data_IF_863405755330
#
_entry.id   IF_863405755330
#
_cell.length_a   1.000
_cell.length_b   1.000
_cell.length_c   1.000
_cell.angle_alpha   90.00
_cell.angle_beta   90.00
_cell.angle_gamma   90.00
#
_symmetry.space_group_name_H-M   'P 1'
#
loop_
_entity.id
_entity.type
_entity.pdbx_description
1 polymer ?
#
# COMPACT_ATOMS: atom_id res chain seq x y z
N UNK A 1 -44.20 31.20 10.62
CA UNK A 1 -42.97 32.02 10.10
C UNK A 1 -41.81 32.32 11.18
N UNK A 2 -40.93 32.08 11.79
CA UNK A 2 -40.05 32.57 11.98
C UNK A 2 -38.85 31.40 12.04
N UNK A 3 -38.16 32.26 10.84
CA UNK A 3 -36.63 31.83 10.17
C UNK A 3 -36.00 32.26 11.51
N UNK A 4 -34.83 31.88 11.33
CA UNK A 4 -32.94 31.52 12.18
C UNK A 4 -32.33 30.25 12.77
N UNK A 5 -31.86 30.13 12.97
CA UNK A 5 -30.45 30.76 12.04
C UNK A 5 -29.87 29.44 11.85
N UNK A 6 -29.21 29.42 10.93
CA UNK A 6 -27.56 28.59 10.43
C UNK A 6 -26.99 27.74 10.92
N UNK A 7 -27.18 26.50 11.10
CA UNK A 7 -26.03 25.51 11.10
C UNK A 7 -24.89 26.05 9.84
N UNK A 8 -24.08 26.94 10.76
CA UNK A 8 -22.58 27.13 10.07
C UNK A 8 -21.85 25.49 9.68
N UNK A 9 -22.04 24.95 8.82
CA UNK A 9 -21.15 23.98 8.59
C UNK A 9 -19.57 24.83 8.68
N UNK A 10 -18.84 24.07 9.59
CA UNK A 10 -17.57 24.89 9.47
C UNK A 10 -16.59 23.99 8.09
N UNK A 11 -16.61 25.19 7.00
CA UNK A 11 -15.14 24.30 6.24
C UNK A 11 -14.70 24.18 6.69
N UNK A 12 -14.01 22.81 7.05
CA UNK A 12 -12.88 21.98 7.33
C UNK A 12 -11.55 22.77 5.95
N UNK A 13 -10.68 24.02 6.89
CA UNK A 13 -9.94 24.62 5.71
C UNK A 13 -8.45 23.52 5.98
N UNK A 14 -8.54 22.89 4.79
CA UNK A 14 -7.43 21.77 4.78
C UNK A 14 -6.28 23.03 4.09
N UNK A 15 -4.79 22.18 4.61
CA UNK A 15 -3.58 23.31 4.32
C UNK A 15 -2.98 22.29 3.56
N UNK A 16 -3.07 22.61 1.99
CA UNK A 16 -1.83 22.10 1.45
C UNK A 16 -0.63 22.36 1.49
N UNK A 17 0.49 21.44 1.36
CA UNK A 17 1.81 21.25 2.11
C UNK A 17 2.57 20.36 0.80
N UNK A 18 3.80 21.11 1.22
CA UNK A 18 4.66 20.38 -0.03
C UNK A 18 5.55 18.65 0.56
N UNK A 19 5.25 19.01 1.91
CA UNK A 19 5.53 18.01 2.95
C UNK A 19 5.39 16.42 2.57
N UNK A 20 6.23 15.58 2.79
CA UNK A 20 5.54 14.30 2.38
C UNK A 20 4.57 13.51 3.74
N UNK A 21 4.16 13.13 3.16
CA UNK A 21 3.00 12.12 4.45
C UNK A 21 4.34 11.56 5.46
N UNK A 22 5.05 11.19 5.27
CA UNK A 22 6.15 10.19 6.41
C UNK A 22 6.68 11.36 7.18
N UNK A 23 7.15 12.92 6.14
CA UNK A 23 7.89 13.70 7.00
C UNK A 23 6.87 14.66 8.48
N UNK A 24 5.89 14.71 7.61
CA UNK A 24 4.57 14.80 8.81
C UNK A 24 4.56 14.19 10.06
N UNK A 25 4.19 12.67 9.94
CA UNK A 25 4.03 11.93 11.02
C UNK A 25 5.39 11.57 11.81
N UNK A 26 6.47 11.94 11.29
CA UNK A 26 7.40 12.37 11.73
C UNK A 26 7.68 13.07 13.07
N UNK A 27 7.45 14.35 12.09
CA UNK A 27 7.11 16.01 12.92
C UNK A 27 6.09 15.46 14.19
N UNK A 28 4.80 14.84 13.85
CA UNK A 28 3.69 14.57 14.41
C UNK A 28 3.99 13.64 15.91
N UNK A 29 4.75 12.51 15.70
CA UNK A 29 5.47 11.48 16.89
C UNK A 29 6.46 12.94 17.33
N UNK A 30 7.47 13.01 16.91
CA UNK A 30 8.32 13.92 17.77
C UNK A 30 7.72 15.24 18.62
N UNK A 31 6.66 15.46 18.12
CA UNK A 31 5.69 16.54 19.06
C UNK A 31 5.15 15.48 20.02
N UNK A 32 4.43 14.81 20.03
CA UNK A 32 3.58 13.74 20.85
C UNK A 32 4.66 13.13 21.92
N UNK A 33 5.44 12.53 21.52
CA UNK A 33 6.74 12.41 22.46
C UNK A 33 7.41 13.63 23.74
N UNK A 34 7.43 14.94 23.01
CA UNK A 34 7.77 15.99 23.75
C UNK A 34 6.44 15.90 24.79
N UNK A 35 5.42 16.27 24.36
CA UNK A 35 4.61 16.45 25.35
C UNK A 35 4.60 15.03 26.32
N UNK A 36 4.82 13.95 26.11
CA UNK A 36 4.63 13.60 26.91
C UNK A 36 5.84 12.80 27.68
N UNK A 37 6.69 13.50 27.60
CA UNK A 37 7.78 13.10 28.18
C UNK A 37 9.05 11.89 28.43
N UNK A 38 8.47 11.96 26.75
CA UNK A 38 9.60 10.20 26.29
C UNK A 38 10.78 10.92 25.88
N UNK A 39 11.32 10.21 26.56
CA UNK A 39 12.86 10.59 26.39
C UNK A 39 13.57 9.72 25.33
N UNK A 40 14.41 10.54 24.30
CA UNK A 40 15.22 9.72 23.48
C UNK A 40 15.96 8.46 23.43
N UNK A 41 15.86 7.68 24.35
CA UNK A 41 16.55 6.31 24.94
C UNK A 41 15.11 5.38 24.33
N UNK A 42 13.80 6.00 24.72
CA UNK A 42 12.40 4.78 25.06
C UNK A 42 11.57 5.11 23.02
N UNK A 43 12.64 6.16 22.33
CA UNK A 43 11.87 6.81 21.19
C UNK A 43 11.97 5.27 19.93
N UNK A 44 12.41 4.58 19.92
CA UNK A 44 12.67 3.10 19.25
C UNK A 44 11.33 2.59 19.89
N UNK A 45 11.24 2.81 21.31
CA UNK A 45 9.87 1.83 21.19
C UNK A 45 8.54 1.80 21.33
N UNK A 46 8.15 3.66 21.22
CA UNK A 46 7.11 4.25 20.58
C UNK A 46 6.98 4.37 19.51
N UNK A 47 5.70 3.13 19.51
CA UNK A 47 4.60 3.95 18.30
C UNK A 47 3.79 4.74 18.06
N UNK A 48 3.54 5.40 16.71
CA UNK A 48 2.78 6.09 16.81
C UNK A 48 1.84 6.37 15.80
N UNK A 49 0.89 6.04 15.78
CA UNK A 49 -0.43 5.81 14.93
C UNK A 49 -1.49 7.11 14.70
N UNK A 50 -1.68 7.37 12.54
CA UNK A 50 -2.38 8.19 12.92
C UNK A 50 -3.46 7.18 11.63
N UNK A 51 -4.75 7.97 11.88
CA UNK A 51 -5.19 7.27 10.71
C UNK A 51 -5.47 8.49 9.46
N UNK A 52 -4.93 8.00 8.22
CA UNK A 52 -5.31 8.01 7.08
C UNK A 52 -6.83 8.00 6.25
N UNK A 53 -7.16 9.92 6.12
CA UNK A 53 -8.73 10.31 5.53
C UNK A 53 -8.45 10.11 4.11
N UNK A 54 -9.51 9.81 3.54
CA UNK A 54 -9.76 9.72 2.03
C UNK A 54 -10.93 10.66 1.53
N UNK A 55 -10.87 11.20 0.58
CA UNK A 55 -12.21 11.46 0.04
C UNK A 55 -13.06 10.67 -0.42
N UNK A 56 -14.08 11.51 0.01
CA UNK A 56 -15.54 10.42 0.60
C UNK A 56 -15.91 9.49 -1.00
N UNK A 57 -15.70 10.16 -2.09
CA UNK A 57 -15.92 8.94 -3.15
C UNK A 57 -15.16 8.07 -3.68
N UNK A 58 -13.92 7.98 -2.39
CA UNK A 58 -13.14 6.59 -2.32
C UNK A 58 -14.04 5.68 -1.41
N UNK A 59 -14.34 4.50 -2.11
CA UNK A 59 -15.14 3.10 -1.89
C UNK A 59 -14.24 2.20 -1.07
N UNK A 60 -13.99 2.82 -0.19
CA UNK A 60 -13.08 2.11 1.23
C UNK A 60 -13.91 1.36 1.86
N UNK A 61 -13.29 -0.09 2.17
CA UNK A 61 -13.92 -1.19 3.28
C UNK A 61 -13.78 -0.65 4.90
N UNK A 62 -12.25 -0.62 4.36
CA UNK A 62 -11.39 -0.53 5.91
C UNK A 62 -10.71 1.13 5.97
N UNK A 63 -10.63 1.12 6.94
CA UNK A 63 -9.94 2.22 7.44
C UNK A 63 -8.22 2.23 7.20
N UNK A 64 -7.33 2.86 6.96
CA UNK A 64 -6.40 3.15 7.04
C UNK A 64 -5.58 4.05 8.05
N UNK A 65 -4.40 3.33 8.86
CA UNK A 65 -3.44 3.98 9.50
C UNK A 65 -1.85 3.70 9.01
N UNK A 66 -1.44 4.47 9.02
CA UNK A 66 0.02 4.78 9.24
C UNK A 66 0.26 4.83 10.43
N UNK A 67 1.72 3.69 10.63
CA UNK A 67 2.62 3.37 11.77
C UNK A 67 3.47 3.80 11.83
N UNK A 68 3.99 4.86 12.24
CA UNK A 68 5.69 5.13 12.83
C UNK A 68 5.93 4.73 14.10
N UNK A 69 7.26 4.01 14.01
CA UNK A 69 7.89 3.32 14.58
C UNK A 69 9.26 3.71 14.98
N UNK A 70 10.77 3.06 14.04
CA UNK A 70 11.82 3.91 13.38
C UNK A 70 11.60 3.80 11.68
N UNK A 71 10.66 2.80 11.35
CA UNK A 71 10.28 2.69 10.11
C UNK A 71 9.11 2.83 9.49
N UNK A 72 7.86 3.09 8.64
CA UNK A 72 6.65 3.54 8.21
C UNK A 72 6.27 2.02 7.96
N UNK A 73 5.01 2.02 8.64
CA UNK A 73 4.55 1.02 8.24
C UNK A 73 2.85 1.29 7.84
N UNK A 74 2.11 0.92 6.80
CA UNK A 74 0.58 0.41 6.92
C UNK A 74 -0.18 -0.27 7.40
N UNK A 75 -1.26 0.30 8.18
CA UNK A 75 -2.38 -1.20 8.22
C UNK A 75 -3.46 -0.84 8.30
N UNK A 76 -4.60 -1.84 7.71
CA UNK A 76 -5.88 -2.14 7.55
C UNK A 76 -6.85 -2.51 8.93
N UNK A 77 -7.90 -1.63 8.96
CA UNK A 77 -8.25 -1.74 9.97
C UNK A 77 -10.04 -2.11 9.83
N UNK A 78 -10.02 -3.27 9.56
CA UNK A 78 -11.94 -3.30 8.95
C UNK A 78 -12.47 -2.78 10.11
N UNK A 79 -13.80 -2.28 9.62
CA UNK A 79 -14.13 -0.74 10.33
C UNK A 79 -15.76 -1.57 11.37
N UNK A 80 -15.79 -3.00 11.24
CA UNK A 80 -16.89 -3.38 11.96
C UNK A 80 -16.24 -4.30 13.30
N UNK A 81 -15.45 -4.87 12.78
CA UNK A 81 -14.69 -5.97 14.10
C UNK A 81 -13.89 -4.89 14.28
N UNK A 82 -13.19 -3.62 13.96
CA UNK A 82 -11.98 -3.28 14.29
C UNK A 82 -10.56 -4.01 14.22
N UNK A 83 -10.26 -5.12 13.81
CA UNK A 83 -9.30 -5.86 13.63
C UNK A 83 -8.55 -4.95 12.59
N UNK A 84 -7.47 -5.02 13.58
CA UNK A 84 -6.17 -4.72 12.40
C UNK A 84 -5.66 -5.77 11.48
N UNK A 85 -5.46 -5.45 10.59
CA UNK A 85 -4.70 -6.33 9.50
C UNK A 85 -3.22 -5.91 9.49
N UNK A 86 -2.25 -6.68 9.51
CA UNK A 86 -1.01 -6.07 8.96
C UNK A 86 -0.31 -6.95 7.99
N UNK A 87 -0.13 -6.53 6.62
CA UNK A 87 0.03 -6.97 5.58
C UNK A 87 1.76 -6.51 5.00
N UNK A 88 2.31 -7.84 5.29
CA UNK A 88 3.97 -7.65 4.54
C UNK A 88 3.71 -7.50 2.57
N UNK A 89 5.17 -7.37 2.18
CA UNK A 89 5.24 -7.37 0.67
C UNK A 89 4.75 -8.73 0.25
N UNK A 90 5.31 -9.74 0.99
CA UNK A 90 4.22 -11.02 0.98
C UNK A 90 3.05 -11.27 0.78
N UNK A 91 1.87 -10.91 2.03
CA UNK A 91 0.75 -11.25 2.31
C UNK A 91 0.40 -10.09 0.41
N UNK A 92 0.66 -9.25 0.70
CA UNK A 92 0.28 -8.21 -0.36
C UNK A 92 0.14 -8.92 -2.01
N UNK A 93 1.32 -9.76 -2.33
CA UNK A 93 1.75 -10.15 -3.54
C UNK A 93 0.74 -11.70 -3.49
N UNK A 94 0.41 -12.09 -2.36
CA UNK A 94 -0.53 -13.44 -2.60
C UNK A 94 -2.11 -12.56 -2.53
N UNK A 95 -2.22 -11.73 -2.02
CA UNK A 95 -3.47 -11.45 -2.25
C UNK A 95 -3.58 -10.97 -3.82
N UNK A 96 -2.68 -10.29 -4.70
CA UNK A 96 -2.79 -9.89 -5.93
C UNK A 96 -3.03 -11.61 -6.63
N UNK A 97 -2.04 -12.61 -6.12
CA UNK A 97 -2.19 -13.45 -6.65
C UNK A 97 -3.35 -14.39 -6.85
N UNK A 98 -4.53 -14.08 -5.47
CA UNK A 98 -5.50 -14.69 -5.62
C UNK A 98 -6.61 -13.35 -6.35
N UNK A 99 -6.12 -12.46 -6.23
CA UNK A 99 -7.20 -11.31 -7.28
C UNK A 99 -6.59 -11.68 -8.76
N UNK A 100 -5.67 -12.36 -9.21
CA UNK A 100 -5.27 -12.95 -10.70
C UNK A 100 -6.02 -14.14 -10.57
N UNK A 101 -5.74 -15.36 -10.07
CA UNK A 101 -6.71 -16.26 -9.97
C UNK A 101 -8.11 -16.59 -9.96
N UNK A 102 -8.75 -15.56 -9.03
CA UNK A 102 -10.28 -15.24 -8.92
C UNK A 102 -11.21 -14.41 -9.63
N UNK A 103 -10.06 -13.08 -10.11
CA UNK A 103 -10.44 -11.58 -10.45
C UNK A 103 -10.03 -11.28 -11.44
N UNK A 104 -9.83 -12.24 -12.73
CA UNK A 104 -8.64 -11.38 -13.29
C UNK A 104 -8.90 -10.69 -14.22
N UNK A 105 -10.51 -9.76 -14.43
CA UNK A 105 -10.42 -8.34 -14.99
C UNK A 105 -9.96 -7.26 -14.21
N UNK A 106 -10.09 -7.73 -13.07
CA UNK A 106 -10.12 -6.85 -11.80
C UNK A 106 -7.93 -7.04 -11.12
N UNK A 107 -7.61 -8.11 -11.83
CA UNK A 107 -6.20 -8.13 -11.75
C UNK A 107 -5.68 -7.14 -12.97
N UNK A 108 -6.40 -7.48 -13.89
CA UNK A 108 -5.78 -6.82 -15.34
C UNK A 108 -6.08 -5.45 -15.43
N UNK A 109 -7.29 -4.75 -14.68
CA UNK A 109 -7.30 -3.28 -14.44
C UNK A 109 -6.00 -3.22 -13.59
N UNK A 110 -5.68 -3.82 -12.50
CA UNK A 110 -4.30 -3.29 -11.25
C UNK A 110 -2.81 -3.04 -12.73
N UNK A 111 -2.66 -4.00 -13.01
CA UNK A 111 -1.87 -3.90 -14.18
C UNK A 111 -1.41 -2.99 -15.17
N UNK A 112 -2.83 -2.39 -15.85
CA UNK A 112 -2.95 -1.29 -16.53
C UNK A 112 -2.86 -0.30 -15.81
N UNK A 113 -3.21 0.19 -15.01
CA UNK A 113 -2.60 0.83 -13.87
C UNK A 113 -1.76 1.29 -13.48
N UNK A 114 -1.23 -0.15 -12.94
CA UNK A 114 0.52 0.19 -12.88
C UNK A 114 1.22 0.57 -13.58
N UNK A 115 1.05 -0.09 -15.41
CA UNK A 115 1.64 0.71 -16.32
C UNK A 115 1.50 2.18 -16.29
N UNK A 116 0.17 2.86 -16.18
CA UNK A 116 -0.09 4.33 -16.35
C UNK A 116 0.85 5.13 -14.86
N UNK A 117 1.19 4.58 -13.58
CA UNK A 117 1.43 4.90 -12.76
C UNK A 117 3.44 4.91 -13.11
N UNK A 118 3.84 3.77 -13.70
CA UNK A 118 5.29 3.95 -14.20
C UNK A 118 5.61 4.76 -15.12
N UNK A 119 4.53 5.09 -16.40
CA UNK A 119 4.39 5.61 -17.02
C UNK A 119 4.24 7.15 -16.73
N UNK A 120 4.25 7.73 -15.27
CA UNK A 120 4.17 8.95 -14.79
C UNK A 120 2.60 9.55 -15.21
N UNK A 121 1.45 8.87 -15.56
CA UNK A 121 0.65 8.87 -15.86
C UNK A 121 -1.14 8.05 -15.06
N UNK A 122 -0.17 8.37 -14.06
CA UNK A 122 -1.03 7.67 -12.84
C UNK A 122 -2.83 8.62 -12.46
N UNK A 123 -2.95 8.10 -11.79
CA UNK A 123 -4.30 9.17 -11.06
C UNK A 123 -3.74 9.91 -9.90
N UNK A 124 -4.26 11.75 -9.58
CA UNK A 124 -3.65 11.79 -8.37
C UNK A 124 -4.64 11.47 -7.55
N UNK A 125 -3.86 10.96 -6.21
CA UNK A 125 -4.66 10.12 -5.03
C UNK A 125 -4.38 11.33 -4.38
N UNK A 126 -5.74 11.94 -3.61
CA UNK A 126 -5.61 12.82 -2.67
C UNK A 126 -6.01 12.20 -0.98
N UNK A 127 -5.55 12.55 -0.06
CA UNK A 127 -5.55 12.01 1.35
C UNK A 127 -5.43 13.24 2.26
N UNK A 128 -5.66 12.80 3.37
CA UNK A 128 -5.73 13.45 5.15
C UNK A 128 -5.21 13.02 6.25
N UNK A 129 -3.99 13.79 6.55
CA UNK A 129 -3.54 13.51 7.71
C UNK A 129 -4.47 14.63 8.73
N UNK A 130 -4.92 14.57 9.36
CA UNK A 130 -5.96 15.60 10.36
C UNK A 130 -6.18 16.98 9.80
N UNK A 131 -5.41 18.08 9.62
CA UNK A 131 -6.85 19.13 8.59
C UNK A 131 -4.94 19.82 7.38
N UNK A 132 -4.39 18.21 7.25
CA UNK A 132 -3.30 18.47 6.03
C UNK A 132 -3.74 17.81 5.09
N UNK A 133 -3.53 18.55 3.98
CA UNK A 133 -3.99 17.28 2.50
C UNK A 133 -2.86 16.96 1.37
N UNK A 134 -2.58 15.80 1.48
CA UNK A 134 -1.35 15.29 0.45
C UNK A 134 -1.83 14.48 -0.99
N UNK A 135 -1.31 14.65 -1.72
CA UNK A 135 -1.50 14.56 -3.43
C UNK A 135 -0.15 13.58 -3.87
N UNK A 136 -1.05 12.48 -4.54
CA UNK A 136 0.62 11.93 -5.11
C UNK A 136 -0.44 10.99 -6.50
N UNK A 137 0.63 10.83 -7.22
CA UNK A 137 0.17 9.48 -8.45
C UNK A 137 -0.04 8.32 -8.24
N UNK A 138 -0.80 7.63 -8.07
CA UNK A 138 -1.47 6.41 -7.54
C UNK A 138 -2.02 5.88 -8.74
N UNK A 139 -2.45 4.42 -8.56
CA UNK A 139 -3.00 3.52 -9.20
C UNK A 139 -4.61 3.95 -8.97
N UNK A 140 -5.85 3.82 -10.32
CA UNK A 140 -6.96 4.44 -10.23
C UNK A 140 -7.97 3.08 -9.26
N UNK A 141 -8.58 3.86 -8.50
CA UNK A 141 -10.07 3.06 -7.76
C UNK A 141 -10.58 2.24 -9.38
N UNK A 142 -11.02 0.82 -8.74
CA UNK A 142 -11.85 -0.01 -9.47
C UNK A 142 -13.54 0.38 -9.21
N UNK A 143 -13.97 0.76 -10.02
CA UNK A 143 -15.88 1.00 -9.92
C UNK A 143 -16.34 0.14 -9.06
N UNK A 144 -15.88 -1.11 -9.51
CA UNK A 144 -16.37 -3.07 -9.33
C UNK A 144 -15.99 -2.89 -7.96
N UNK A 145 -16.72 -3.12 -7.06
CA UNK A 145 -15.88 -3.46 -6.05
C UNK A 145 -15.98 -5.14 -5.04
N UNK A 146 -14.67 -5.55 -5.32
CA UNK A 146 -14.70 -7.19 -5.30
C UNK A 146 -13.97 -7.52 -3.56
N UNK A 147 -14.52 -7.92 -2.69
CA UNK A 147 -14.06 -9.03 -1.59
C UNK A 147 -13.35 -9.79 -1.79
N UNK A 148 -12.28 -10.01 -0.86
CA UNK A 148 -11.17 -11.15 -1.14
C UNK A 148 -11.10 -11.13 0.28
N UNK A 149 -11.49 -12.68 0.33
CA UNK A 149 -10.84 -13.28 2.18
C UNK A 149 -9.58 -13.34 2.18
N UNK A 150 -9.03 -12.73 3.57
CA UNK A 150 -8.03 -12.97 3.76
C UNK A 150 -7.81 -14.68 4.95
N UNK A 151 -6.39 -14.69 4.43
CA UNK A 151 -5.99 -15.89 5.64
C UNK A 151 -6.83 -16.09 6.86
N UNK A 152 -6.92 -14.59 7.67
CA UNK A 152 -7.21 -14.16 9.16
C UNK A 152 -9.24 -14.32 8.94
N UNK A 153 -9.97 -15.23 7.86
CA UNK A 153 -11.31 -15.30 7.96
C UNK A 153 -12.09 -13.75 7.48
N UNK A 154 -10.72 -12.35 7.14
CA UNK A 154 -11.27 -11.15 7.20
C UNK A 154 -11.19 -10.99 5.67
N UNK A 155 -12.82 -10.29 4.98
CA UNK A 155 -12.96 -9.91 4.02
C UNK A 155 -11.73 -8.24 3.79
N UNK A 156 -11.20 -8.06 2.62
CA UNK A 156 -10.55 -6.91 2.50
C UNK A 156 -11.29 -6.61 1.09
N UNK A 157 -11.59 -5.44 0.58
CA UNK A 157 -11.94 -4.94 -0.61
C UNK A 157 -10.81 -4.57 -1.85
N UNK A 158 -10.70 -4.94 -2.61
CA UNK A 158 -9.53 -4.73 -3.77
C UNK A 158 -9.47 -3.10 -3.86
N UNK A 159 -10.12 -2.32 -3.84
CA UNK A 159 -9.90 -0.98 -3.26
C UNK A 159 -8.72 -0.66 -2.12
N UNK A 160 -9.00 -1.61 -1.06
CA UNK A 160 -8.45 -1.21 0.24
C UNK A 160 -6.56 -1.76 -0.09
N UNK A 161 -6.75 -2.42 -1.00
CA UNK A 161 -5.05 -3.11 -1.58
C UNK A 161 -4.84 -2.28 -2.39
N UNK A 162 -5.94 -1.43 -3.18
CA UNK A 162 -4.96 -0.86 -3.93
C UNK A 162 -4.58 0.28 -3.12
N UNK A 163 -5.29 1.13 -2.40
CA UNK A 163 -5.22 1.90 -2.14
C UNK A 163 -3.90 1.72 -0.73
N UNK A 164 -3.34 1.12 -0.21
CA UNK A 164 -2.66 0.40 0.52
C UNK A 164 -1.33 0.08 -0.45
N UNK A 165 -1.55 -0.41 -1.93
CA UNK A 165 -0.25 0.14 -2.56
C UNK A 165 0.34 0.87 -3.10
N UNK A 166 -0.97 2.07 -3.64
CA UNK A 166 -0.52 3.52 -3.78
C UNK A 166 0.20 4.13 -2.30
N UNK A 167 -0.06 3.95 -1.07
CA UNK A 167 0.70 4.84 -0.30
C UNK A 167 2.03 4.08 0.10
N UNK A 168 2.11 2.44 -0.20
CA UNK A 168 3.84 1.92 -0.15
C UNK A 168 4.79 2.41 -1.24
N UNK A 169 3.81 2.97 -2.94
CA UNK A 169 4.43 2.99 -3.81
C UNK A 169 4.85 4.83 -3.22
N UNK A 170 4.05 5.74 -2.68
CA UNK A 170 4.67 7.13 -2.26
C UNK A 170 5.35 7.12 -1.19
N UNK A 171 5.33 6.03 -0.03
CA UNK A 171 6.48 5.68 0.61
C UNK A 171 8.01 5.71 0.03
N UNK A 172 7.79 4.72 -1.20
CA UNK A 172 9.16 4.67 -1.70
C UNK A 172 9.44 5.61 -2.44
N UNK A 173 9.02 6.21 -3.22
CA UNK A 173 8.81 7.48 -4.53
C UNK A 173 10.03 8.42 -3.58
N UNK A 174 9.59 8.91 -2.33
CA UNK A 174 10.10 9.95 -1.13
C UNK A 174 11.37 9.22 -1.22
N UNK A 175 12.01 7.86 -1.40
CA UNK A 175 12.95 7.55 -1.25
C UNK A 175 14.06 7.83 -2.62
N UNK A 176 12.97 6.82 -3.31
CA UNK A 176 13.38 7.32 -5.14
C UNK A 176 12.26 6.66 -6.17
N UNK A 177 12.26 7.35 -7.11
CA UNK A 177 11.24 6.72 -7.99
C UNK A 177 11.48 5.48 -8.97
N UNK A 178 13.09 5.32 -8.88
CA UNK A 178 12.93 4.16 -9.69
C UNK A 178 12.89 2.85 -8.34
N UNK A 179 12.40 2.83 -7.40
CA UNK A 179 12.24 1.76 -6.02
C UNK A 179 10.59 2.31 -6.05
N UNK A 180 9.75 3.17 -6.34
CA UNK A 180 8.49 3.07 -6.65
C UNK A 180 8.10 1.80 -7.75
N UNK A 181 8.70 2.24 -9.04
CA UNK A 181 8.55 1.52 -10.08
C UNK A 181 8.54 0.01 -9.94
N UNK A 182 9.96 -0.16 -9.19
CA UNK A 182 10.48 -1.58 -8.76
C UNK A 182 9.71 -2.29 -7.72
N UNK A 183 8.77 -1.20 -6.68
CA UNK A 183 8.04 -2.31 -6.21
C UNK A 183 6.50 -2.99 -6.71
N UNK A 184 6.14 -1.83 -7.83
CA UNK A 184 5.00 -2.23 -8.62
C UNK A 184 5.52 -3.45 -9.31
N UNK A 185 6.31 -3.55 -9.85
CA UNK A 185 6.92 -4.24 -10.47
C UNK A 185 7.88 -5.87 -10.08
N UNK A 186 7.57 -5.85 -9.01
CA UNK A 186 7.94 -6.89 -7.86
C UNK A 186 6.49 -7.31 -7.53
N UNK A 187 5.83 -6.59 -7.03
CA UNK A 187 4.06 -7.27 -6.74
C UNK A 187 3.39 -7.52 -8.25
N UNK A 188 3.63 -7.19 -9.12
CA UNK A 188 2.70 -7.90 -10.34
C UNK A 188 3.53 -8.88 -10.85
N UNK A 189 4.86 -8.69 -11.21
CA UNK A 189 5.80 -10.34 -11.49
C UNK A 189 5.34 -11.05 -10.41
N UNK A 190 5.60 -10.94 -9.26
CA UNK A 190 5.49 -12.28 -8.31
C UNK A 190 4.18 -12.33 -8.08
N UNK A 191 2.62 -11.77 -7.81
CA UNK A 191 1.57 -12.33 -8.01
C UNK A 191 1.02 -12.74 -9.58
N UNK A 192 1.78 -12.90 -10.84
CA UNK A 192 1.75 -13.72 -11.68
C UNK A 192 2.60 -14.93 -11.49
N UNK A 193 3.63 -14.64 -10.81
CA UNK A 193 4.53 -16.01 -10.63
C UNK A 193 4.30 -17.27 -9.86
N UNK A 194 3.14 -16.38 -8.74
CA UNK A 194 2.94 -17.38 -7.92
C UNK A 194 1.12 -18.07 -7.72
N UNK A 195 0.31 -17.24 -8.64
CA UNK A 195 -0.98 -17.68 -8.45
C UNK A 195 -1.00 -18.95 -9.63
N UNK A 196 -2.02 -19.97 -9.08
CA UNK A 196 -2.46 -20.97 -9.56
C UNK A 196 -2.43 -21.46 -10.89
N UNK A 197 -3.27 -20.64 -12.02
CA UNK A 197 -3.13 -20.40 -13.25
C UNK A 197 -2.57 -19.62 -14.00
N UNK A 198 -1.11 -19.64 -14.02
CA UNK A 198 -0.25 -19.26 -14.70
C UNK A 198 0.49 -20.41 -15.21
N UNK A 199 0.39 -20.30 -16.76
CA UNK A 199 0.80 -21.51 -17.17
C UNK A 199 2.43 -21.80 -17.18
N UNK A 200 2.73 -22.79 -17.01
CA UNK A 200 4.05 -23.37 -16.61
C UNK A 200 5.04 -22.59 -17.94
N UNK A 201 4.60 -22.25 -18.43
CA UNK A 201 5.17 -21.73 -19.87
C UNK A 201 5.66 -20.15 -19.67
N UNK A 202 4.73 -19.76 -19.37
CA UNK A 202 4.98 -18.17 -18.60
C UNK A 202 5.61 -18.27 -17.07
N UNK A 203 5.58 -19.01 -16.63
CA UNK A 203 5.86 -19.66 -15.00
C UNK A 203 7.75 -19.66 -15.77
N UNK A 204 8.09 -20.39 -16.24
CA UNK A 204 9.65 -20.31 -16.96
C UNK A 204 10.16 -19.13 -17.54
N UNK A 205 9.33 -18.95 -18.15
CA UNK A 205 9.62 -17.65 -18.81
C UNK A 205 9.87 -16.36 -17.68
N UNK A 206 9.57 -16.35 -16.49
CA UNK A 206 9.34 -15.36 -15.66
C UNK A 206 10.37 -15.93 -15.03
N UNK A 207 10.60 -17.01 -14.62
CA UNK A 207 11.87 -17.39 -13.72
C UNK A 207 13.01 -17.38 -14.37
N UNK A 208 13.40 -17.56 -15.82
CA UNK A 208 14.83 -16.75 -16.01
C UNK A 208 14.89 -15.31 -16.16
N UNK A 209 13.40 -14.64 -15.99
CA UNK A 209 13.95 -13.01 -15.80
C UNK A 209 14.14 -13.08 -14.88
N UNK A 210 13.51 -13.26 -13.65
CA UNK A 210 14.04 -13.40 -12.50
C UNK A 210 15.74 -13.69 -12.37
N UNK A 211 16.15 -14.49 -13.08
CA UNK A 211 17.55 -15.03 -12.93
C UNK A 211 18.17 -14.37 -13.53
N UNK A 212 18.17 -13.63 -14.84
CA UNK A 212 18.62 -12.78 -15.56
C UNK A 212 18.54 -11.24 -14.21
N UNK A 213 18.04 -10.70 -13.61
CA UNK A 213 18.07 -9.77 -12.89
C UNK A 213 18.67 -10.32 -11.49
N UNK A 214 19.42 -11.29 -11.06
CA UNK A 214 19.73 -11.31 -9.82
C UNK A 214 18.64 -11.21 -8.81
N UNK A 215 17.75 -11.67 -8.81
CA UNK A 215 16.18 -11.75 -7.92
C UNK A 215 16.26 -12.85 -7.17
N UNK A 216 16.17 -13.27 -6.32
CA UNK A 216 16.22 -14.34 -5.21
C UNK A 216 14.96 -15.02 -4.76
N UNK A 217 14.41 -16.07 -5.57
CA UNK A 217 13.20 -16.90 -5.63
C UNK A 217 13.42 -17.50 -4.37
N UNK A 218 14.30 -17.79 -3.91
CA UNK A 218 14.48 -18.22 -2.71
C UNK A 218 14.00 -17.80 -1.77
N UNK A 219 14.85 -16.63 -1.49
CA UNK A 219 14.05 -15.64 -0.10
C UNK A 219 12.37 -15.68 -0.11
N UNK A 220 11.48 -15.60 -1.10
CA UNK A 220 9.67 -15.96 -1.67
C UNK A 220 9.50 -17.16 -1.20
N UNK A 221 10.44 -18.39 -1.50
CA UNK A 221 9.78 -19.97 -0.91
C UNK A 221 9.98 -20.00 0.43
N UNK A 222 10.56 -19.34 1.16
CA UNK A 222 11.29 -19.48 2.66
C UNK A 222 10.37 -18.92 2.94
N UNK A 223 9.69 -17.69 2.70
CA UNK A 223 8.33 -16.86 3.09
C UNK A 223 7.01 -17.59 2.91
N UNK A 224 7.01 -18.73 1.99
CA UNK A 224 5.85 -19.52 1.93
C UNK A 224 6.00 -20.94 2.95
N UNK A 225 7.23 -21.19 2.98
CA UNK A 225 7.66 -22.48 4.04
C UNK A 225 7.08 -22.23 5.78
N UNK A 226 7.72 -21.08 5.58
CA UNK A 226 7.88 -20.42 7.51
C UNK A 226 6.80 -20.29 7.59
N UNK A 227 5.75 -21.27 8.49
CA UNK A 227 4.69 -21.05 9.10
C UNK A 227 4.54 -19.98 10.13
N UNK A 228 4.22 -18.94 10.12
CA UNK A 228 4.38 -17.64 10.83
C UNK A 228 5.13 -17.07 11.60
N UNK A 229 6.32 -17.35 11.50
CA UNK A 229 7.74 -17.08 12.19
C UNK A 229 8.60 -15.93 11.36
N UNK A 230 8.01 -14.49 11.80
CA UNK A 230 8.83 -13.69 10.28
C UNK A 230 9.37 -13.52 11.52
N UNK A 231 10.97 -13.70 11.63
CA UNK A 231 11.94 -12.85 11.55
C UNK A 231 12.02 -11.69 10.63
N UNK A 232 11.60 -10.58 10.86
CA UNK A 232 11.84 -9.09 10.00
C UNK A 232 13.09 -9.29 9.06
N UNK A 233 12.41 -10.01 7.81
CA UNK A 233 13.17 -10.55 6.43
C UNK A 233 11.75 -9.69 5.72
N UNK A 234 12.02 -8.15 5.48
CA UNK A 234 11.27 -7.90 4.47
C UNK A 234 12.43 -8.30 2.80
N UNK A 235 11.57 -8.60 1.70
CA UNK A 235 11.77 -8.62 0.96
C UNK A 235 12.66 -7.66 -0.02
N UNK A 236 13.61 -7.43 0.01
CA UNK A 236 14.05 -5.92 -0.67
C UNK A 236 14.51 -6.75 -1.94
N UNK A 237 13.38 -6.55 -2.88
CA UNK A 237 13.90 -6.86 -4.67
C UNK A 237 13.60 -5.32 -5.04
N UNK A 238 14.54 -5.16 -5.76
CA UNK A 238 14.76 -3.88 -6.64
C UNK A 238 14.53 -4.65 -8.23
N UNK A 239 13.38 -4.32 -8.92
CA UNK A 239 13.46 -4.07 -9.98
C UNK A 239 13.27 -3.05 -10.86
N UNK A 240 14.32 -3.14 -12.04
CA UNK A 240 14.49 -2.26 -12.73
C UNK A 240 13.64 -1.64 -13.35
N UNK A 241 13.65 -0.06 -13.47
CA UNK A 241 12.14 0.42 -13.88
C UNK A 241 12.46 -0.17 -15.64
N UNK A 242 13.54 0.14 -16.02
CA UNK A 242 13.60 -0.36 -17.90
C UNK A 242 12.57 -2.03 -18.38
N UNK A 243 13.48 -2.84 -17.21
CA UNK A 243 12.81 -3.97 -17.24
C UNK A 243 11.61 -4.25 -16.87
N UNK A 244 11.06 -3.52 -16.52
CA UNK A 244 9.32 -3.76 -16.23
C UNK A 244 8.50 -3.49 -17.19
N UNK A 245 9.18 -2.58 -18.28
CA UNK A 245 8.30 -2.23 -19.32
C UNK A 245 8.11 -3.54 -20.30
N UNK A 246 8.82 -4.47 -20.19
CA UNK A 246 8.81 -5.39 -21.09
C UNK A 246 7.72 -6.78 -20.86
N UNK A 247 7.38 -6.44 -19.49
CA UNK A 247 6.16 -7.37 -19.01
C UNK A 247 5.00 -7.41 -18.59
N UNK A 248 5.31 -6.30 -17.75
CA UNK A 248 4.15 -5.23 -17.56
C UNK A 248 3.68 -4.93 -19.02
#
# INVERSE_FOLDING_TARGET
>A
MKENNESTDSIIKYKITEESIIEYCSKLKKSKMNELNINSRDSENYYYYKQINFDSNYKLFSDLYLLKRKDTSYIIKERNSGINIYLSDYEIILLLAEIRDNYRESFNFIVNESKKVVDNKGQVIRCYIDKQEFKFQGLSLEEKEVLISTKADIAISINDIIMLINLIIEKERISSEKMANGTLGKYILFAIYLSKNTEESERNQLKVFFEKESIDLSNIKKSINSNGKSKKSGIKILIKSDDLKTYI
#
